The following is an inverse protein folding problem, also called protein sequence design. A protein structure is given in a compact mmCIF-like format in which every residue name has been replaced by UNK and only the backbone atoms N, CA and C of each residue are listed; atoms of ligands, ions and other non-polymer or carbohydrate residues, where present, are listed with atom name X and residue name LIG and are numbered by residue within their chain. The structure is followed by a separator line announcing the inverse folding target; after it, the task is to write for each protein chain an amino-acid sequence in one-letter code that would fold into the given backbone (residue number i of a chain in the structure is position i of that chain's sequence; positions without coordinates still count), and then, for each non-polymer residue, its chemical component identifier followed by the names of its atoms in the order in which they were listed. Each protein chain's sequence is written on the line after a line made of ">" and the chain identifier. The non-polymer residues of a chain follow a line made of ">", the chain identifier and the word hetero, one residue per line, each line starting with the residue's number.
data_IF_282124480631
#
_entry.id   IF_282124480631
#
_cell.length_a   1.000
_cell.length_b   1.000
_cell.length_c   1.000
_cell.angle_alpha   90.00
_cell.angle_beta   90.00
_cell.angle_gamma   90.00
#
_symmetry.space_group_name_H-M   'P 1'
#
loop_
_entity.id
_entity.type
_entity.pdbx_description
1 polymer ?
#
# COMPACT_ATOMS: atom_id res chain seq x y z
N UNK A 1 47.32 10.19 44.44
CA UNK A 1 47.04 8.91 43.69
C UNK A 1 45.48 8.41 43.24
N UNK A 2 45.20 8.68 42.39
CA UNK A 2 43.80 8.21 42.02
C UNK A 2 43.34 7.61 40.60
N UNK A 3 43.41 6.14 40.75
CA UNK A 3 42.81 5.23 39.47
C UNK A 3 41.37 6.12 39.01
N UNK A 4 41.74 5.98 37.35
CA UNK A 4 40.34 6.13 36.80
C UNK A 4 40.56 5.07 35.54
N UNK A 5 40.31 3.43 35.33
CA UNK A 5 40.52 3.10 33.77
C UNK A 5 38.89 3.31 33.24
N UNK A 6 39.29 3.08 32.21
CA UNK A 6 38.17 2.83 30.71
C UNK A 6 36.69 2.95 31.39
N UNK A 7 36.47 3.72 30.33
CA UNK A 7 34.64 3.87 30.14
C UNK A 7 34.75 4.09 28.47
N UNK A 8 34.32 2.97 28.25
CA UNK A 8 33.92 2.14 26.39
C UNK A 8 32.79 3.32 26.02
N UNK A 9 33.16 4.25 25.22
CA UNK A 9 31.82 5.17 24.44
C UNK A 9 31.26 4.01 23.18
N UNK A 10 30.38 3.45 23.51
CA UNK A 10 29.75 2.80 22.66
C UNK A 10 28.89 3.53 21.44
N UNK A 11 29.37 3.81 20.41
CA UNK A 11 28.26 4.78 19.91
C UNK A 11 26.93 3.85 19.22
N UNK A 12 25.81 4.19 20.01
CA UNK A 12 24.96 3.67 19.65
C UNK A 12 23.62 4.67 18.96
N UNK A 13 24.04 4.45 17.77
CA UNK A 13 22.90 4.95 16.87
C UNK A 13 21.88 4.60 16.84
N UNK A 14 21.04 5.13 17.33
CA UNK A 14 19.44 4.73 17.46
C UNK A 14 18.66 5.41 16.70
N UNK A 15 18.56 4.86 15.45
CA UNK A 15 17.30 5.91 13.87
C UNK A 15 15.82 5.81 15.29
N UNK A 16 15.75 6.99 16.27
CA UNK A 16 14.51 7.47 16.95
C UNK A 16 13.61 7.87 16.12
N UNK A 17 12.19 7.06 16.10
CA UNK A 17 11.36 7.59 15.43
C UNK A 17 10.51 8.61 16.12
N UNK A 18 10.58 9.69 16.69
CA UNK A 18 9.43 10.65 16.76
C UNK A 18 8.20 10.83 15.83
N UNK A 19 7.23 10.49 15.95
CA UNK A 19 5.42 11.10 15.37
C UNK A 19 6.01 12.36 15.93
N UNK A 20 5.63 13.52 15.50
CA UNK A 20 4.68 14.47 15.80
C UNK A 20 3.73 15.18 14.93
N UNK A 21 2.27 14.85 15.34
CA UNK A 21 1.26 15.30 15.18
C UNK A 21 1.61 16.88 15.36
N UNK A 22 0.84 17.69 14.51
CA UNK A 22 0.97 19.54 14.31
C UNK A 22 -1.29 19.83 13.46
N UNK A 23 -1.80 19.94 14.74
CA UNK A 23 -2.91 20.05 13.98
C UNK A 23 -2.84 21.80 14.78
N UNK A 24 -3.20 22.68 13.52
CA UNK A 24 -3.48 24.17 13.83
C UNK A 24 -4.35 24.53 12.39
N UNK A 25 -5.66 24.39 12.72
CA UNK A 25 -6.35 25.82 11.67
C UNK A 25 -6.25 27.38 11.96
N UNK A 26 -6.20 27.91 10.95
CA UNK A 26 -6.88 29.72 11.71
C UNK A 26 -7.70 29.82 10.61
N UNK A 27 -9.01 30.46 10.41
CA UNK A 27 -9.45 31.28 9.58
C UNK A 27 -9.69 32.86 10.14
N UNK A 28 -9.67 33.42 8.98
CA UNK A 28 -10.22 34.96 8.98
C UNK A 28 -9.83 35.26 7.87
N UNK A 29 -10.74 36.41 6.65
CA UNK A 29 -12.17 36.90 6.66
C UNK A 29 -11.61 37.98 5.93
N UNK A 30 -13.27 37.94 5.35
CA UNK A 30 -13.31 39.54 4.36
C UNK A 30 -14.85 39.73 4.15
N UNK A 31 -16.12 39.95 5.04
CA UNK A 31 -17.27 40.56 4.79
C UNK A 31 -16.97 41.64 3.32
N UNK A 32 -18.11 41.32 2.66
CA UNK A 32 -19.19 42.45 2.89
C UNK A 32 -20.26 42.07 2.17
N UNK A 33 -21.28 42.40 2.62
CA UNK A 33 -22.52 42.50 2.07
C UNK A 33 -23.16 43.27 1.27
N UNK A 34 -24.31 43.37 -0.10
CA UNK A 34 -25.78 44.02 0.01
C UNK A 34 -25.37 45.13 -1.62
N UNK A 35 -26.21 45.23 -2.69
CA UNK A 35 -27.35 44.91 -2.91
C UNK A 35 -27.93 45.12 -4.32
N UNK A 36 -28.97 44.52 -5.43
CA UNK A 36 -29.76 44.78 -6.23
C UNK A 36 -29.16 45.53 -7.39
N UNK A 37 -29.56 45.17 -8.89
CA UNK A 37 -30.81 44.99 -8.87
C UNK A 37 -31.48 44.67 -10.68
N UNK A 38 -32.39 43.68 -10.69
CA UNK A 38 -33.00 43.57 -12.22
C UNK A 38 -32.49 42.73 -13.35
N UNK A 39 -33.36 41.75 -13.98
CA UNK A 39 -33.68 40.87 -14.91
C UNK A 39 -33.76 39.83 -15.33
N UNK A 40 -34.46 38.97 -15.13
CA UNK A 40 -35.07 37.92 -16.10
C UNK A 40 -34.31 37.08 -17.17
N UNK A 41 -33.78 36.21 -16.80
CA UNK A 41 -34.26 34.66 -18.19
C UNK A 41 -34.36 33.06 -17.56
N UNK A 42 -35.11 32.76 -17.94
CA UNK A 42 -35.78 31.29 -17.62
C UNK A 42 -34.60 30.37 -17.93
N UNK A 43 -34.39 29.22 -17.20
CA UNK A 43 -33.50 28.19 -17.57
C UNK A 43 -33.56 27.15 -16.37
N UNK A 44 -34.45 26.06 -16.21
CA UNK A 44 -34.36 24.47 -15.70
C UNK A 44 -34.56 24.25 -14.53
N UNK A 45 -35.68 24.15 -13.68
CA UNK A 45 -35.49 23.32 -12.38
C UNK A 45 -35.16 21.65 -12.69
N UNK A 46 -34.46 21.14 -12.19
CA UNK A 46 -34.09 19.78 -11.90
C UNK A 46 -35.14 19.64 -11.25
N UNK A 47 -36.06 18.70 -12.04
CA UNK A 47 -36.87 17.79 -10.98
C UNK A 47 -36.08 16.25 -10.81
N UNK A 48 -35.28 15.48 -9.72
CA UNK A 48 -35.23 14.44 -9.56
C UNK A 48 -35.98 13.63 -10.05
N UNK A 49 -35.99 13.05 -11.03
CA UNK A 49 -37.19 11.80 -11.71
C UNK A 49 -36.85 10.71 -10.65
N UNK A 50 -38.65 11.14 -10.42
CA UNK A 50 -38.95 9.54 -9.46
C UNK A 50 -39.26 8.92 -10.97
N UNK A 51 -38.84 7.78 -11.36
CA UNK A 51 -39.53 6.75 -11.52
C UNK A 51 -39.09 5.32 -10.98
N UNK A 52 -39.69 4.30 -10.97
CA UNK A 52 -40.20 3.02 -10.71
C UNK A 52 -39.20 2.24 -9.21
N UNK A 53 -39.49 1.82 -8.32
CA UNK A 53 -39.41 1.09 -7.65
C UNK A 53 -39.39 -0.13 -8.26
N UNK A 54 -38.25 -0.45 -9.28
CA UNK A 54 -38.01 -1.93 -9.59
C UNK A 54 -37.00 -2.56 -8.37
N UNK A 55 -37.54 -3.55 -7.85
CA UNK A 55 -36.99 -4.14 -6.57
C UNK A 55 -35.21 -4.64 -7.16
N UNK A 56 -34.32 -3.91 -7.47
CA UNK A 56 -33.41 -3.83 -7.32
C UNK A 56 -32.71 -4.23 -5.79
N UNK A 57 -32.27 -5.87 -5.59
CA UNK A 57 -31.58 -6.11 -4.65
C UNK A 57 -30.65 -5.75 -4.38
N UNK A 58 -30.11 -4.99 -3.33
CA UNK A 58 -29.63 -3.66 -2.73
C UNK A 58 -28.30 -4.04 -3.18
N UNK A 59 -28.03 -3.25 -3.90
CA UNK A 59 -26.26 -3.24 -4.73
C UNK A 59 -25.30 -2.86 -3.62
N UNK A 60 -24.61 -3.36 -2.31
CA UNK A 60 -23.57 -2.60 -1.85
C UNK A 60 -22.90 -2.23 -2.78
N UNK A 61 -22.65 -1.14 -2.05
CA UNK A 61 -22.02 -0.24 -2.66
C UNK A 61 -20.36 0.06 -2.32
N UNK A 62 -19.76 -0.60 -3.05
CA UNK A 62 -17.99 -0.65 -3.28
C UNK A 62 -17.25 0.83 -2.81
N UNK A 63 -16.72 1.67 -2.45
CA UNK A 63 -15.71 2.42 -2.21
C UNK A 63 -14.13 2.51 -1.84
N UNK A 64 -12.98 2.67 -2.55
CA UNK A 64 -12.04 2.58 -2.36
C UNK A 64 -11.94 3.57 -0.95
N UNK A 65 -10.89 2.76 -0.36
CA UNK A 65 -10.62 3.27 1.10
C UNK A 65 -9.05 4.43 0.74
N UNK A 66 -9.38 5.67 0.01
CA UNK A 66 -8.46 6.47 0.08
C UNK A 66 -7.78 6.85 1.02
N UNK A 67 -7.87 6.82 2.75
CA UNK A 67 -7.07 7.20 3.64
C UNK A 67 -6.43 6.31 4.05
N UNK A 68 -6.39 4.81 3.78
CA UNK A 68 -6.12 3.40 3.62
C UNK A 68 -4.97 3.69 3.33
N UNK A 69 -5.19 3.71 1.30
CA UNK A 69 -4.69 3.86 0.13
C UNK A 69 -3.10 4.75 -0.04
N UNK A 70 -3.62 6.27 0.60
CA UNK A 70 -2.80 7.10 0.96
C UNK A 70 -1.61 6.93 2.06
N UNK A 71 -2.14 6.70 3.22
CA UNK A 71 -1.37 5.72 4.33
C UNK A 71 -0.31 4.57 3.98
N UNK A 72 -0.39 3.91 3.37
CA UNK A 72 0.21 2.26 2.86
C UNK A 72 1.34 3.33 1.83
N UNK A 73 0.26 3.93 0.80
CA UNK A 73 1.46 4.77 -0.16
C UNK A 73 2.20 5.34 0.33
N UNK A 74 2.06 6.20 1.25
CA UNK A 74 3.43 7.17 2.01
C UNK A 74 4.41 6.52 2.31
N UNK A 75 4.20 4.90 3.17
CA UNK A 75 4.82 3.69 4.32
C UNK A 75 5.81 3.35 3.01
N UNK A 76 5.19 2.98 1.61
CA UNK A 76 5.77 2.43 0.84
C UNK A 76 6.87 3.51 -0.29
N UNK A 77 6.23 4.69 -0.15
CA UNK A 77 7.23 5.19 -0.65
C UNK A 77 8.59 5.85 0.33
N UNK A 78 8.42 6.17 2.09
CA UNK A 78 9.51 6.28 2.80
C UNK A 78 10.32 5.02 2.75
N UNK A 79 9.72 3.92 2.58
CA UNK A 79 10.90 2.49 2.83
C UNK A 79 11.35 2.84 1.38
N UNK A 80 10.86 2.89 0.37
CA UNK A 80 11.69 2.87 -0.81
C UNK A 80 12.99 4.10 -0.86
N UNK A 81 12.64 5.41 -0.77
CA UNK A 81 13.44 6.13 -0.31
C UNK A 81 14.81 5.95 1.06
N UNK A 82 14.46 4.94 1.78
CA UNK A 82 15.32 4.64 2.90
C UNK A 82 16.39 3.44 2.35
N UNK A 83 15.85 2.57 1.38
CA UNK A 83 16.47 1.57 0.48
C UNK A 83 17.17 2.30 -0.83
N UNK A 84 16.70 3.29 -1.58
CA UNK A 84 17.60 3.53 -2.11
C UNK A 84 19.31 4.90 -1.85
N UNK A 85 18.55 5.64 -0.62
CA UNK A 85 19.31 6.24 0.32
C UNK A 85 20.60 5.07 0.30
N UNK A 86 20.45 3.85 1.40
CA UNK A 86 21.35 3.24 1.48
C UNK A 86 22.19 2.63 0.80
N UNK A 87 21.64 2.25 -0.10
CA UNK A 87 22.35 1.83 -1.53
C UNK A 87 23.09 2.66 -2.53
N UNK A 88 22.91 3.73 -2.20
CA UNK A 88 23.77 4.79 -3.06
C UNK A 88 24.84 5.32 -1.85
N UNK A 89 24.88 5.11 -0.85
CA UNK A 89 25.48 5.30 0.54
C UNK A 89 26.72 3.83 0.26
N UNK A 90 26.06 2.75 -0.19
CA UNK A 90 26.79 1.45 -0.58
C UNK A 90 27.73 1.51 -1.45
N UNK A 91 27.07 1.82 -2.73
CA UNK A 91 27.53 2.48 -3.69
C UNK A 91 28.91 3.41 -3.65
N UNK A 92 28.52 4.54 -3.34
CA UNK A 92 29.39 6.06 -2.85
C UNK A 92 30.51 5.56 -1.88
N UNK A 93 30.56 4.45 -1.26
CA UNK A 93 31.42 3.74 -0.05
C UNK A 93 32.42 3.00 -0.99
N UNK A 94 31.88 2.35 -2.21
CA UNK A 94 32.93 1.46 -2.82
C UNK A 94 33.66 2.00 -3.93
N UNK A 95 34.77 1.99 -3.87
CA UNK A 95 35.76 2.74 -4.82
C UNK A 95 35.74 2.97 -6.28
N UNK A 96 34.63 2.02 -7.07
CA UNK A 96 34.32 1.76 -7.78
C UNK A 96 33.28 1.84 -8.62
N UNK A 97 32.49 2.61 -8.19
CA UNK A 97 30.57 2.55 -8.92
C UNK A 97 30.75 3.89 -9.15
N UNK A 98 30.76 4.51 -10.50
CA UNK A 98 30.19 5.55 -11.06
C UNK A 98 29.05 5.19 -11.68
N UNK A 99 28.01 5.57 -11.71
CA UNK A 99 26.78 5.39 -12.62
C UNK A 99 25.35 6.19 -12.65
N UNK A 100 24.64 5.69 -12.86
CA UNK A 100 23.12 5.98 -13.21
C UNK A 100 22.02 5.60 -12.14
N UNK A 101 20.87 5.57 -12.38
CA UNK A 101 19.55 5.02 -11.88
C UNK A 101 19.53 3.15 -12.10
N UNK A 102 19.93 3.12 -13.82
CA UNK A 102 20.21 1.47 -14.17
C UNK A 102 21.14 0.95 -13.20
N UNK A 103 22.24 1.77 -12.92
CA UNK A 103 22.93 1.11 -11.70
C UNK A 103 23.23 0.46 -10.80
N UNK A 104 21.75 1.05 -10.34
CA UNK A 104 21.17 0.58 -8.91
C UNK A 104 20.83 -0.80 -9.31
N UNK A 105 19.68 -1.38 -9.71
CA UNK A 105 19.71 -2.62 -9.87
C UNK A 105 20.55 -3.84 -10.41
N UNK A 106 21.27 -2.99 -11.41
CA UNK A 106 22.50 -4.10 -11.86
C UNK A 106 23.30 -3.94 -11.04
N UNK A 107 23.92 -2.87 -10.03
CA UNK A 107 24.87 -3.48 -8.67
C UNK A 107 24.40 -4.22 -7.69
N UNK A 108 23.02 -4.37 -7.24
CA UNK A 108 22.45 -4.85 -6.66
C UNK A 108 22.56 -6.49 -7.30
N UNK A 109 21.79 -6.82 -8.16
CA UNK A 109 21.92 -8.21 -8.93
C UNK A 109 23.43 -8.59 -8.92
N UNK A 110 24.45 -7.88 -9.35
CA UNK A 110 25.69 -8.93 -9.28
C UNK A 110 26.21 -9.33 -7.60
N UNK A 111 25.90 -8.94 -6.90
CA UNK A 111 25.87 -9.51 -5.24
C UNK A 111 27.24 -9.40 -5.01
N UNK A 112 28.36 -8.82 -5.65
CA UNK A 112 30.09 -8.38 -4.82
C UNK A 112 29.76 -6.90 -4.32
N UNK A 113 29.10 -6.85 -3.11
CA UNK A 113 29.28 -5.39 -2.38
C UNK A 113 29.40 -6.19 -0.60
N UNK A 114 30.27 -5.15 -0.12
CA UNK A 114 30.65 -5.40 1.06
C UNK A 114 29.59 -4.60 2.18
N UNK A 115 28.50 -5.34 3.01
CA UNK A 115 28.11 -4.84 4.14
C UNK A 115 28.83 -4.77 5.23
N UNK A 116 28.40 -3.58 6.08
CA UNK A 116 28.85 -3.49 7.59
C UNK A 116 27.79 -5.02 8.30
N UNK A 117 28.32 -5.55 9.31
CA UNK A 117 27.37 -6.94 9.91
C UNK A 117 26.20 -6.60 10.58
N UNK A 118 26.11 -4.90 10.98
CA UNK A 118 24.61 -4.38 11.52
C UNK A 118 24.01 -4.45 10.52
N UNK A 119 23.97 -3.52 9.10
CA UNK A 119 23.33 -3.57 8.03
C UNK A 119 22.87 -5.00 7.79
N UNK A 120 24.05 -5.95 7.67
CA UNK A 120 23.67 -7.40 7.29
C UNK A 120 22.56 -7.89 8.36
N UNK A 121 22.62 -7.69 9.67
CA UNK A 121 21.88 -8.22 10.17
C UNK A 121 20.59 -7.81 10.90
N UNK A 122 20.31 -6.79 10.18
CA UNK A 122 18.87 -5.53 10.09
C UNK A 122 18.15 -6.46 8.72
N UNK A 123 18.86 -6.13 7.84
CA UNK A 123 18.71 -6.79 6.32
C UNK A 123 17.77 -7.91 6.66
N UNK A 124 18.78 -9.17 7.03
CA UNK A 124 18.03 -10.40 7.70
C UNK A 124 16.82 -10.82 8.17
N UNK A 125 16.66 -9.43 9.44
CA UNK A 125 15.35 -9.55 10.08
C UNK A 125 13.92 -8.95 9.49
N UNK A 126 14.73 -7.88 8.51
CA UNK A 126 13.53 -7.02 8.05
C UNK A 126 12.74 -8.45 7.04
N UNK A 127 13.70 -9.26 6.24
CA UNK A 127 13.19 -10.26 5.18
C UNK A 127 13.03 -11.58 6.19
N UNK A 128 13.34 -11.75 7.44
CA UNK A 128 12.30 -12.52 8.02
C UNK A 128 11.13 -12.66 7.66
N UNK A 129 10.64 -13.76 8.41
CA UNK A 129 9.11 -13.94 7.82
C UNK A 129 7.82 -13.27 8.77
N UNK A 130 8.75 -12.45 9.96
CA UNK A 130 7.90 -11.56 10.82
C UNK A 130 8.09 -10.10 10.15
N UNK A 131 9.21 -9.90 9.42
CA UNK A 131 10.19 -8.92 8.78
C UNK A 131 9.15 -7.68 8.20
N UNK A 132 9.36 -7.17 8.36
CA UNK A 132 8.99 -5.88 7.56
C UNK A 132 8.55 -6.38 6.14
N UNK A 133 9.78 -7.09 5.19
CA UNK A 133 9.98 -7.32 4.09
C UNK A 133 9.73 -9.01 3.70
N UNK A 134 9.86 -9.75 4.65
CA UNK A 134 9.07 -10.95 4.56
C UNK A 134 7.52 -11.35 4.18
N UNK A 135 7.90 -12.68 3.58
CA UNK A 135 6.86 -12.93 2.60
C UNK A 135 5.65 -12.21 3.28
N UNK A 136 5.28 -13.12 3.83
CA UNK A 136 3.59 -13.01 4.84
C UNK A 136 3.11 -11.41 4.82
N UNK A 137 4.24 -10.91 5.61
CA UNK A 137 4.06 -9.22 5.93
C UNK A 137 3.79 -8.25 4.32
N UNK A 138 5.22 -8.86 3.63
CA UNK A 138 4.39 -8.25 1.85
C UNK A 138 3.35 -8.65 1.33
N UNK A 139 3.01 -9.36 1.13
CA UNK A 139 1.83 -10.19 0.48
C UNK A 139 0.41 -9.72 1.38
N UNK A 140 0.36 -9.67 2.24
CA UNK A 140 -0.43 -8.95 2.78
C UNK A 140 -0.80 -7.73 3.09
N UNK A 141 0.05 -6.82 2.83
CA UNK A 141 0.09 -5.59 2.29
C UNK A 141 -0.36 -5.07 0.73
N UNK A 142 0.24 -6.35 -0.07
CA UNK A 142 -0.43 -6.04 -1.66
C UNK A 142 -1.79 -6.62 -1.40
N UNK A 143 -2.48 -7.29 -0.60
CA UNK A 143 -3.91 -7.51 -0.73
C UNK A 143 -4.57 -6.27 -0.01
N UNK A 144 -4.35 -6.29 1.51
CA UNK A 144 -4.96 -5.13 1.94
C UNK A 144 -5.02 -3.74 1.17
N UNK A 145 -3.72 -3.16 0.27
CA UNK A 145 -3.73 -2.21 -0.79
C UNK A 145 -5.05 -2.60 -2.11
N UNK A 146 -5.20 -3.92 -2.34
CA UNK A 146 -6.21 -4.15 -3.12
C UNK A 146 -7.69 -4.19 -3.17
N UNK A 147 -7.68 -4.76 -1.94
CA UNK A 147 -8.99 -4.57 -1.01
C UNK A 147 -9.08 -3.32 -1.05
N UNK A 148 -8.43 -2.11 -0.35
CA UNK A 148 -8.51 -0.40 -0.29
C UNK A 148 -8.81 -0.09 -0.93
N UNK A 149 -8.48 -0.72 -2.52
CA UNK A 149 -8.38 0.05 -3.60
C UNK A 149 -10.11 -0.54 -4.22
N UNK A 150 -10.32 -1.75 -4.14
CA UNK A 150 -11.99 -2.45 -4.60
C UNK A 150 -12.70 -1.77 -4.07
N UNK A 151 -12.56 -1.59 -2.27
CA UNK A 151 -13.71 -0.87 -1.00
C UNK A 151 -14.00 -2.57 -0.94
N UNK A 152 -13.22 -3.77 -1.24
CA UNK A 152 -13.74 -5.02 -1.18
C UNK A 152 -14.59 -5.74 -2.32
N UNK A 153 -14.60 -5.07 -2.98
CA UNK A 153 -15.50 -5.78 -4.47
C UNK A 153 -15.32 -6.90 -4.74
N UNK A 154 -16.05 -8.06 -4.92
CA UNK A 154 -15.43 -9.30 -5.19
C UNK A 154 -15.39 -9.61 -6.47
N UNK A 155 -16.22 -8.76 -7.20
CA UNK A 155 -16.30 -8.60 -8.89
C UNK A 155 -14.81 -8.49 -9.27
N UNK A 156 -13.87 -7.67 -8.49
CA UNK A 156 -12.83 -6.86 -8.65
C UNK A 156 -11.39 -7.83 -8.08
N UNK A 157 -11.42 -9.04 -8.19
CA UNK A 157 -10.48 -10.00 -7.55
C UNK A 157 -9.89 -9.84 -8.64
N UNK A 158 -10.12 -10.43 -9.88
CA UNK A 158 -9.53 -11.29 -11.03
C UNK A 158 -8.92 -10.02 -11.76
N UNK A 159 -9.58 -8.66 -11.35
CA UNK A 159 -8.89 -7.39 -11.88
C UNK A 159 -7.58 -7.09 -11.32
N UNK A 160 -7.84 -6.86 -9.93
CA UNK A 160 -6.84 -7.19 -8.89
C UNK A 160 -4.93 -8.23 -9.06
N UNK A 161 -5.66 -9.12 -9.54
CA UNK A 161 -4.94 -10.44 -9.62
C UNK A 161 -4.00 -10.27 -10.82
N UNK A 162 -4.76 -9.43 -12.04
CA UNK A 162 -3.85 -9.36 -12.93
C UNK A 162 -2.89 -8.29 -13.43
N UNK A 163 -3.77 -6.88 -12.46
CA UNK A 163 -3.16 -5.85 -11.79
C UNK A 163 -1.39 -5.97 -11.45
N UNK A 164 -1.80 -7.05 -10.47
CA UNK A 164 -0.74 -7.30 -9.74
C UNK A 164 0.49 -8.52 -10.49
N UNK A 165 0.01 -9.18 -11.20
CA UNK A 165 1.07 -10.08 -11.98
C UNK A 165 1.88 -8.92 -13.21
N UNK A 166 1.00 -8.17 -14.27
CA UNK A 166 1.39 -7.55 -14.37
C UNK A 166 2.40 -6.26 -13.89
N UNK A 167 2.29 -5.91 -12.69
CA UNK A 167 3.51 -5.22 -11.97
C UNK A 167 4.37 -5.99 -11.21
N UNK A 168 4.50 -7.21 -11.33
CA UNK A 168 5.21 -8.14 -10.92
C UNK A 168 6.41 -8.47 -12.60
N UNK A 169 5.81 -8.87 -13.13
CA UNK A 169 6.31 -8.31 -14.38
C UNK A 169 7.20 -7.65 -15.18
N UNK A 170 6.69 -6.01 -14.91
CA UNK A 170 7.12 -4.89 -15.09
C UNK A 170 8.86 -4.58 -13.99
N UNK A 171 8.50 -5.41 -12.76
CA UNK A 171 9.22 -5.26 -11.62
C UNK A 171 10.85 -6.06 -12.19
N UNK A 172 10.42 -7.39 -12.24
CA UNK A 172 11.32 -8.26 -13.23
C UNK A 172 12.08 -8.05 -14.27
N UNK A 173 11.65 -6.82 -15.53
CA UNK A 173 11.94 -5.97 -16.06
C UNK A 173 12.91 -4.68 -15.81
N UNK A 174 12.74 -4.07 -14.49
CA UNK A 174 13.55 -3.26 -14.26
C UNK A 174 14.28 -3.99 -13.19
N UNK A 175 14.03 -4.60 -12.37
CA UNK A 175 15.17 -5.60 -12.06
C UNK A 175 16.15 -5.97 -13.32
N UNK A 176 16.19 -6.52 -14.40
CA UNK A 176 16.86 -6.92 -15.19
C UNK A 176 17.08 -8.34 -15.52
N UNK A 177 16.11 -9.03 -15.16
CA UNK A 177 16.46 -10.47 -15.25
C UNK A 177 15.03 -11.20 -14.28
N UNK A 178 15.30 -12.40 -13.40
CA UNK A 178 14.67 -13.01 -12.52
C UNK A 178 14.87 -12.04 -11.58
N UNK A 179 13.38 -12.03 -10.70
CA UNK A 179 13.79 -11.37 -9.63
C UNK A 179 13.82 -12.56 -7.98
N UNK A 180 14.60 -11.76 -7.35
CA UNK A 180 15.39 -12.58 -6.30
C UNK A 180 13.90 -13.89 -5.95
N UNK A 181 14.44 -15.10 -5.12
CA UNK A 181 13.88 -16.19 -4.72
C UNK A 181 12.47 -15.53 -3.76
N UNK A 182 13.00 -14.03 -2.67
CA UNK A 182 11.94 -13.94 -1.34
C UNK A 182 11.09 -13.49 -2.56
N UNK A 183 11.45 -12.60 -3.67
CA UNK A 183 10.02 -12.34 -4.89
C UNK A 183 9.57 -12.99 -5.47
N UNK A 184 9.47 -14.14 -5.23
CA UNK A 184 8.95 -15.47 -6.13
C UNK A 184 7.99 -15.79 -4.79
N UNK A 185 8.57 -16.52 -4.69
CA UNK A 185 8.01 -16.93 -3.16
C UNK A 185 6.99 -15.51 -2.48
N UNK A 186 6.79 -14.32 -2.54
CA UNK A 186 6.26 -12.99 -2.19
C UNK A 186 5.23 -13.11 -3.09
N UNK A 187 5.32 -13.86 -4.54
CA UNK A 187 4.42 -13.80 -5.89
C UNK A 187 3.20 -14.48 -5.52
N UNK A 188 3.83 -16.23 -5.29
CA UNK A 188 3.30 -17.04 -5.09
C UNK A 188 2.14 -17.14 -3.80
N UNK A 189 3.03 -16.56 -2.55
CA UNK A 189 2.00 -16.11 -1.37
C UNK A 189 0.60 -14.92 -1.35
N UNK A 190 0.49 -14.05 -2.96
CA UNK A 190 -0.35 -13.02 -3.32
C UNK A 190 -1.15 -13.80 -3.78
N UNK A 191 -0.79 -15.10 -5.00
CA UNK A 191 -1.89 -15.29 -5.54
C UNK A 191 -2.67 -16.32 -4.84
N UNK A 192 -2.04 -17.10 -3.99
CA UNK A 192 -2.57 -18.07 -3.00
C UNK A 192 -3.87 -17.12 -2.02
N UNK A 193 -3.39 -15.94 -1.94
CA UNK A 193 -4.48 -15.12 -1.17
C UNK A 193 -5.26 -14.62 -1.93
N UNK A 194 -5.17 -13.94 -3.07
CA UNK A 194 -6.17 -13.61 -4.39
C UNK A 194 -6.91 -15.17 -4.34
N UNK A 195 -6.85 -16.36 -4.61
CA UNK A 195 -7.34 -17.73 -4.82
C UNK A 195 -8.54 -17.93 -3.71
N UNK A 196 -7.61 -17.26 -2.69
CA UNK A 196 -8.68 -17.68 -0.80
C UNK A 196 -9.86 -16.19 -1.19
N UNK A 197 -9.51 -15.74 -1.47
CA UNK A 197 -10.83 -14.08 -1.65
C UNK A 197 -11.77 -14.62 -2.63
N UNK A 198 -11.34 -15.00 -3.92
CA UNK A 198 -12.26 -15.64 -4.93
C UNK A 198 -13.13 -16.22 -4.28
N UNK A 199 -12.16 -17.71 -3.85
CA UNK A 199 -13.10 -18.61 -3.07
C UNK A 199 -14.05 -18.62 -2.01
N UNK A 200 -13.70 -17.28 -1.02
CA UNK A 200 -14.80 -17.22 -0.05
C UNK A 200 -15.89 -16.14 -0.62
N UNK A 201 -15.54 -15.21 -1.66
CA UNK A 201 -16.68 -14.21 -2.18
C UNK A 201 -17.85 -15.75 -2.74
N UNK A 202 -17.29 -16.34 -3.28
CA UNK A 202 -17.88 -17.82 -4.05
C UNK A 202 -18.86 -18.37 -2.84
N UNK A 203 -18.31 -18.41 -2.04
CA UNK A 203 -19.24 -18.71 -0.72
C UNK A 203 -19.91 -18.23 -0.21
N UNK A 204 -19.54 -17.15 -0.02
CA UNK A 204 -20.77 -15.98 0.84
C UNK A 204 -21.63 -15.83 -0.78
N UNK A 205 -21.33 -15.77 -1.93
CA UNK A 205 -22.86 -15.64 -2.91
C UNK A 205 -23.36 -16.91 -2.63
N UNK A 206 -23.36 -18.11 -2.68
CA UNK A 206 -23.65 -18.90 -2.44
C UNK A 206 -24.56 -19.03 -1.15
N UNK A 207 -24.17 -19.06 -0.02
CA UNK A 207 -24.98 -18.32 1.23
C UNK A 207 -26.16 -17.54 0.71
N UNK A 208 -25.88 -16.36 0.53
CA UNK A 208 -26.83 -15.66 0.23
C UNK A 208 -28.39 -16.09 -0.66
N UNK A 209 -28.18 -16.72 -1.44
CA UNK A 209 -28.84 -17.69 -2.33
C UNK A 209 -29.80 -18.82 -1.68
N UNK A 210 -28.96 -19.50 -0.60
CA UNK A 210 -29.86 -20.26 0.59
C UNK A 210 -30.66 -19.66 1.52
N UNK A 211 -31.32 -18.76 1.72
CA UNK A 211 -31.48 -17.62 3.04
C UNK A 211 -32.93 -18.29 2.87
N UNK A 212 -33.63 -19.07 3.43
CA UNK A 212 -35.33 -19.31 3.23
C UNK A 212 -36.64 -18.46 2.88
N UNK A 213 -36.84 -18.50 1.78
CA UNK A 213 -38.47 -18.18 1.55
C UNK A 213 -39.09 -18.01 3.13
N UNK A 214 -39.19 -16.77 3.98
CA UNK A 214 -40.09 -16.66 4.81
C UNK A 214 -41.50 -16.90 4.42
N UNK A 215 -41.80 -18.51 4.81
CA UNK A 215 -43.45 -18.60 4.55
C UNK A 215 -44.26 -17.32 5.61
N UNK A 216 -44.92 -16.84 4.69
CA UNK A 216 -46.09 -16.00 5.16
C UNK A 216 -46.78 -16.73 5.87
N UNK A 217 -46.96 -16.21 7.46
CA UNK A 217 -47.78 -17.36 8.24
C UNK A 217 -49.22 -16.30 8.08
N UNK A 218 -50.22 -15.66 7.10
CA UNK A 218 -51.08 -15.18 7.01
C UNK A 218 -51.64 -15.70 5.62
N UNK A 219 -52.26 -16.66 6.03
CA UNK A 219 -53.45 -17.04 4.92
C UNK A 219 -54.37 -17.91 5.76
#
# INVERSE_FOLDING_TARGET
>A
MSVNGVTSNQVTAAYNYSATENVKADAAASESTKVESSSADAGAVYEPSKESASASTGKTTYKPDTNLINKMKADADARTAQLRSLVEKMMTGQANTYGKANDIWSFLRKGNYTVDPATRAQAQADIAEDGYWGVNQTSDRIIDFAKALTGGDPDKIEDMRAAFEKGFKKAGKNWGGDLPDISQRTYDAVMEKFDKMAEEAKKESDAANKAPEVVDPTK
#
